data_IF_302579450181
#
_entry.id   IF_302579450181
#
_cell.length_a   1.000
_cell.length_b   1.000
_cell.length_c   1.000
_cell.angle_alpha   90.00
_cell.angle_beta   90.00
_cell.angle_gamma   90.00
#
_symmetry.space_group_name_H-M   'P 1'
#
loop_
_entity.id
_entity.type
_entity.pdbx_description
1 polymer ?
#
# COMPACT_ATOMS: atom_id res chain seq x y z
N UNK A 1 -14.74 18.14 -9.31
CA UNK A 1 -15.83 16.72 -9.75
C UNK A 1 -15.51 15.59 -9.46
N UNK A 2 -14.51 14.93 -10.71
CA UNK A 2 -13.89 13.50 -10.34
C UNK A 2 -13.30 13.33 -9.21
N UNK A 3 -12.21 14.18 -7.95
CA UNK A 3 -11.81 13.56 -6.97
C UNK A 3 -12.59 13.52 -5.60
N UNK A 4 -14.12 14.69 -6.05
CA UNK A 4 -14.76 14.76 -4.61
C UNK A 4 -15.52 13.65 -4.82
N UNK A 5 -15.96 12.69 -6.08
CA UNK A 5 -16.23 11.42 -6.02
C UNK A 5 -15.73 10.72 -5.43
N UNK A 6 -14.50 10.34 -5.99
CA UNK A 6 -13.69 9.55 -5.77
C UNK A 6 -13.27 9.63 -3.64
N UNK A 7 -13.40 10.48 -3.22
CA UNK A 7 -13.09 10.73 -1.78
C UNK A 7 -14.91 9.89 -0.66
N UNK A 8 -15.79 10.67 -1.72
CA UNK A 8 -17.20 10.17 -1.14
C UNK A 8 -16.99 8.83 -1.33
N UNK A 9 -16.86 7.94 -2.44
CA UNK A 9 -16.80 6.61 -2.47
C UNK A 9 -15.56 6.09 -1.49
N UNK A 10 -14.81 6.01 -1.31
CA UNK A 10 -13.62 5.74 -0.15
C UNK A 10 -14.00 5.64 1.37
N UNK A 11 -14.59 7.45 1.66
CA UNK A 11 -15.40 7.18 2.82
C UNK A 11 -16.84 6.15 2.87
N UNK A 12 -17.31 5.96 1.74
CA UNK A 12 -18.80 4.96 2.08
C UNK A 12 -17.78 3.37 2.48
N UNK A 13 -16.83 3.04 1.61
CA UNK A 13 -16.28 1.64 1.85
C UNK A 13 -15.56 1.67 3.39
N UNK A 14 -14.96 3.16 3.54
CA UNK A 14 -14.25 2.74 4.76
C UNK A 14 -15.54 2.59 6.11
N UNK A 15 -16.50 3.64 6.19
CA UNK A 15 -17.94 3.69 6.95
C UNK A 15 -17.88 1.74 7.01
N UNK A 16 -18.23 1.16 6.18
CA UNK A 16 -18.29 0.13 6.24
C UNK A 16 -17.62 -1.12 6.92
N UNK A 17 -16.14 -0.53 6.93
CA UNK A 17 -15.25 -1.38 7.72
C UNK A 17 -15.30 -1.93 8.92
N UNK A 18 -16.01 -0.13 9.94
CA UNK A 18 -16.44 -0.17 10.89
C UNK A 18 -17.33 -1.40 11.53
N UNK A 19 -18.17 -1.72 10.88
CA UNK A 19 -19.50 -2.18 11.42
C UNK A 19 -18.89 -3.70 11.39
N UNK A 20 -17.66 -4.22 11.70
CA UNK A 20 -17.66 -5.83 11.29
C UNK A 20 -17.27 -6.41 12.60
N UNK A 21 -18.05 -7.12 12.92
CA UNK A 21 -18.08 -7.14 14.68
C UNK A 21 -17.53 -8.58 14.84
N UNK A 22 -17.34 -9.32 13.91
CA UNK A 22 -16.25 -11.14 14.30
C UNK A 22 -15.55 -10.64 13.07
N UNK A 23 -13.86 -10.70 12.83
CA UNK A 23 -12.97 -10.98 11.89
C UNK A 23 -12.88 -12.62 13.15
N UNK A 24 -12.24 -13.34 12.58
CA UNK A 24 -12.05 -14.72 13.32
C UNK A 24 -10.02 -14.54 12.61
N UNK A 25 -9.83 -15.59 13.62
CA UNK A 25 -8.55 -15.46 13.47
C UNK A 25 -7.26 -15.68 12.32
N UNK A 26 -8.79 -16.57 11.44
CA UNK A 26 -8.27 -17.23 10.28
C UNK A 26 -8.09 -16.24 9.13
N UNK A 27 -9.24 -15.74 9.30
CA UNK A 27 -9.47 -14.07 8.34
C UNK A 27 -8.14 -13.13 8.80
N UNK A 28 -8.09 -12.98 10.27
CA UNK A 28 -7.41 -12.17 10.48
C UNK A 28 -5.45 -11.95 10.29
N UNK A 29 -5.41 -13.76 10.35
CA UNK A 29 -3.97 -13.70 10.23
C UNK A 29 -3.37 -13.78 7.84
N UNK A 30 -4.71 -14.29 7.65
CA UNK A 30 -4.78 -14.57 6.21
C UNK A 30 -4.71 -12.64 5.60
N UNK A 31 -5.38 -12.02 6.24
CA UNK A 31 -5.14 -10.01 5.89
C UNK A 31 -4.35 -9.83 6.21
N UNK A 32 -3.74 -10.11 7.53
CA UNK A 32 -1.78 -9.42 7.60
C UNK A 32 -1.33 -9.78 7.06
N UNK A 33 -0.68 -11.56 6.80
CA UNK A 33 0.15 -11.59 6.09
C UNK A 33 -0.12 -11.50 4.52
N UNK A 34 -1.03 -11.33 3.50
CA UNK A 34 -1.80 -10.90 2.92
C UNK A 34 -1.33 -9.46 2.00
N UNK A 35 -1.44 -8.93 3.04
CA UNK A 35 -1.55 -6.86 3.26
C UNK A 35 0.33 -6.73 3.39
N UNK A 36 1.17 -7.86 4.79
CA UNK A 36 2.45 -7.45 4.28
C UNK A 36 3.22 -7.73 3.10
N UNK A 37 2.67 -8.92 2.29
CA UNK A 37 3.21 -9.10 1.05
C UNK A 37 3.10 -8.97 -0.06
N UNK A 38 1.94 -7.75 -0.08
CA UNK A 38 1.12 -7.05 -1.07
C UNK A 38 2.45 -5.94 -0.74
N UNK A 39 2.18 -5.07 0.27
CA UNK A 39 3.05 -4.28 0.59
C UNK A 39 4.56 -4.09 0.26
N UNK A 40 5.03 -5.52 0.60
CA UNK A 40 6.46 -6.04 0.20
C UNK A 40 6.99 -6.10 -1.30
N UNK A 41 5.50 -6.24 -2.19
CA UNK A 41 5.79 -6.70 -3.65
C UNK A 41 5.78 -5.33 -4.19
N UNK A 42 4.56 -4.03 -3.96
CA UNK A 42 4.42 -2.65 -4.44
C UNK A 42 6.09 -2.08 -3.79
N UNK A 43 6.83 -2.18 -3.13
CA UNK A 43 7.70 -1.79 -2.48
C UNK A 43 9.09 -1.99 -3.43
N UNK A 44 8.95 -2.76 -3.43
CA UNK A 44 9.97 -4.05 -4.57
C UNK A 44 9.96 -3.32 -5.53
N UNK A 45 8.95 -3.00 -6.45
CA UNK A 45 8.77 -2.48 -7.55
C UNK A 45 9.01 -0.99 -7.85
N UNK A 46 8.66 -0.29 -6.86
CA UNK A 46 8.62 1.06 -6.50
C UNK A 46 10.45 1.53 -6.59
N UNK A 47 10.59 0.73 -5.74
CA UNK A 47 12.55 0.96 -5.16
C UNK A 47 13.02 1.09 -6.75
N UNK A 48 12.49 -0.07 -7.21
CA UNK A 48 13.47 -0.93 -8.68
C UNK A 48 13.21 0.29 -9.78
N UNK A 49 12.07 1.14 -9.84
CA UNK A 49 12.01 2.42 -10.95
C UNK A 49 12.65 3.27 -10.35
N UNK A 50 12.97 3.84 -9.24
CA UNK A 50 13.39 4.55 -8.22
C UNK A 50 15.37 5.03 -8.85
N UNK A 51 15.64 3.58 -8.09
CA UNK A 51 17.16 3.22 -8.09
C UNK A 51 17.26 2.32 -8.84
N UNK A 52 16.78 1.89 -10.02
CA UNK A 52 16.93 0.33 -10.80
C UNK A 52 18.09 -0.39 -10.02
N UNK A 53 18.26 -0.76 -8.98
CA UNK A 53 19.39 -1.91 -8.28
C UNK A 53 18.03 -2.76 -7.06
N UNK A 54 18.59 -3.86 -7.52
CA UNK A 54 17.96 -5.01 -6.61
C UNK A 54 18.18 -5.23 -5.86
N UNK A 55 19.30 -5.08 -4.70
CA UNK A 55 19.42 -4.53 -3.44
C UNK A 55 19.34 -3.83 -2.77
N UNK A 56 18.80 -2.56 -3.20
CA UNK A 56 17.51 -1.66 -2.78
C UNK A 56 16.40 -1.86 -2.82
N UNK A 57 16.11 -2.77 -3.32
CA UNK A 57 14.34 -3.13 -3.63
C UNK A 57 13.96 -4.32 -2.70
N UNK A 58 15.31 -5.32 -2.49
CA UNK A 58 15.41 -6.44 -1.40
C UNK A 58 14.91 -5.61 -0.34
N UNK A 59 16.06 -4.54 0.47
CA UNK A 59 15.90 -3.30 1.52
C UNK A 59 14.49 -3.00 1.43
N UNK A 60 13.90 -2.32 0.46
CA UNK A 60 12.88 -1.79 0.66
C UNK A 60 11.79 -2.68 0.54
N UNK A 61 11.60 -3.87 -0.06
CA UNK A 61 10.70 -4.81 0.36
C UNK A 61 10.47 -5.03 1.73
N UNK A 62 12.06 -5.46 2.52
CA UNK A 62 11.26 -5.26 4.06
C UNK A 62 10.54 -4.12 4.75
N UNK A 63 10.74 -3.26 4.14
CA UNK A 63 10.16 -2.57 4.74
C UNK A 63 8.38 -2.09 4.50
N UNK A 64 8.13 -2.96 3.33
CA UNK A 64 6.83 -3.00 3.09
C UNK A 64 6.34 -1.66 3.37
N UNK A 65 4.83 -1.86 3.56
CA UNK A 65 4.11 -0.44 3.65
C UNK A 65 4.56 1.14 4.07
N UNK A 66 5.94 0.70 5.06
CA UNK A 66 6.74 2.10 5.38
C UNK A 66 7.22 2.64 4.26
N UNK A 67 7.93 2.03 3.59
CA UNK A 67 8.59 2.68 2.15
C UNK A 67 7.31 2.81 1.06
N UNK A 68 6.39 1.92 1.06
CA UNK A 68 5.61 2.81 -0.03
C UNK A 68 4.76 3.78 0.32
N UNK A 69 4.84 3.87 1.66
CA UNK A 69 3.69 5.30 1.95
C UNK A 69 4.75 6.59 1.52
N UNK A 70 6.16 6.31 2.40
CA UNK A 70 7.75 7.26 2.14
C UNK A 70 7.72 7.55 0.40
N UNK A 71 7.93 6.69 -0.53
CA UNK A 71 7.43 6.95 -1.92
C UNK A 71 6.80 7.39 -2.16
N UNK A 72 4.94 7.20 -2.15
CA UNK A 72 3.94 8.26 -2.79
C UNK A 72 4.48 9.34 -2.21
N UNK A 73 4.83 10.00 -0.84
CA UNK A 73 4.67 11.00 -0.36
C UNK A 73 6.07 11.76 -0.95
N UNK A 74 7.23 11.10 -1.40
CA UNK A 74 8.40 11.84 -2.33
C UNK A 74 8.32 11.45 -3.23
N UNK A 75 7.44 11.02 -4.31
CA UNK A 75 7.54 10.81 -5.76
C UNK A 75 7.95 12.04 -6.09
N UNK A 76 8.44 12.37 -7.35
CA UNK A 76 9.06 13.29 -7.58
C UNK A 76 7.99 13.79 -9.18
N UNK A 77 8.33 14.53 -9.92
CA UNK A 77 7.15 14.91 -10.93
C UNK A 77 6.97 14.16 -12.08
N UNK A 78 8.15 13.89 -12.44
CA UNK A 78 8.58 12.64 -13.52
C UNK A 78 7.96 10.99 -13.39
N UNK A 79 8.15 10.95 -11.80
CA UNK A 79 7.63 9.36 -11.83
C UNK A 79 6.26 9.51 -11.79
N UNK A 80 5.67 10.66 -11.86
CA UNK A 80 3.96 10.31 -11.85
C UNK A 80 3.51 10.03 -13.56
N UNK A 81 4.29 9.21 -14.23
CA UNK A 81 3.70 8.95 -15.61
C UNK A 81 2.11 8.60 -15.27
#
# INVERSE_FOLDING_TARGET
>A
MKKVNFILVFLLVFAQAYSQERIDSETTRTVITNGISLGSVIAAVTSWERNKSVLWAVIHGIFSWFYVIYFVLTRRADEKK
#
